data_IF_106799462065
#
_entry.id   IF_106799462065
#
_cell.length_a   1.000
_cell.length_b   1.000
_cell.length_c   1.000
_cell.angle_alpha   90.00
_cell.angle_beta   90.00
_cell.angle_gamma   90.00
#
_symmetry.space_group_name_H-M   'P 1'
#
loop_
_entity.id
_entity.type
_entity.pdbx_description
1 polymer ?
#
# COMPACT_ATOMS: atom_id res chain seq x y z
N UNK A 1 -9.19 17.91 -12.29
CA UNK A 1 -8.60 18.26 -10.75
C UNK A 1 -7.33 18.03 -10.50
N UNK A 2 -6.27 18.59 -10.34
CA UNK A 2 -4.73 18.21 -10.64
C UNK A 2 -4.61 18.37 -8.96
N UNK A 3 -3.88 16.73 -8.43
CA UNK A 3 -3.91 16.11 -7.18
C UNK A 3 -2.47 16.99 -6.47
N UNK A 4 -2.15 17.45 -5.24
CA UNK A 4 -1.21 18.21 -5.19
C UNK A 4 -0.28 17.25 -4.88
N UNK A 5 1.26 17.76 -5.25
CA UNK A 5 2.07 17.36 -4.58
C UNK A 5 2.51 16.71 -3.83
N UNK A 6 2.88 15.51 -3.04
CA UNK A 6 3.46 14.83 -1.94
C UNK A 6 4.79 15.70 -1.28
N UNK A 7 4.50 16.17 -0.15
CA UNK A 7 5.57 16.99 0.46
C UNK A 7 7.01 16.35 0.79
N UNK A 8 6.52 15.06 1.12
CA UNK A 8 7.38 13.64 1.70
C UNK A 8 8.27 13.04 0.89
N UNK A 9 7.50 12.94 -0.01
CA UNK A 9 7.95 11.44 -1.64
C UNK A 9 8.83 12.54 -2.84
N UNK A 10 9.12 12.03 -3.44
CA UNK A 10 9.80 12.16 -4.54
C UNK A 10 9.01 11.78 -5.54
N UNK A 11 7.82 10.47 -5.35
CA UNK A 11 7.07 9.70 -5.84
C UNK A 11 6.32 8.89 -4.95
N UNK A 12 4.91 9.03 -4.73
CA UNK A 12 4.17 7.90 -4.67
C UNK A 12 4.14 6.22 -4.68
N UNK A 13 4.50 6.22 -5.77
CA UNK A 13 4.55 5.17 -6.27
C UNK A 13 5.92 4.13 -5.98
N UNK A 14 5.79 3.01 -5.60
CA UNK A 14 6.02 2.13 -4.37
C UNK A 14 6.78 1.40 -5.38
N UNK A 15 6.13 0.16 -6.05
CA UNK A 15 6.09 -1.13 -6.90
C UNK A 15 5.52 -1.60 -7.88
N UNK A 16 5.32 -2.19 -8.76
CA UNK A 16 4.67 -3.30 -9.41
C UNK A 16 5.26 -4.58 -9.29
N UNK A 17 4.15 -5.29 -10.50
CA UNK A 17 4.60 -6.79 -10.88
C UNK A 17 3.38 -7.28 -11.77
N UNK A 18 4.11 -7.85 -12.80
CA UNK A 18 3.45 -8.31 -13.91
C UNK A 18 2.81 -9.96 -13.29
N UNK A 19 1.46 -10.31 -13.56
CA UNK A 19 0.38 -10.90 -13.17
C UNK A 19 0.20 -12.14 -14.22
N UNK A 20 -0.01 -13.53 -14.15
CA UNK A 20 -0.50 -14.06 -15.29
C UNK A 20 0.96 -14.14 -16.61
N UNK A 21 1.90 -14.19 -16.67
CA UNK A 21 3.28 -14.23 -17.27
C UNK A 21 2.91 -13.20 -17.93
N UNK A 22 2.51 -12.04 -17.62
CA UNK A 22 2.62 -10.83 -18.35
C UNK A 22 1.37 -10.03 -18.71
N UNK A 23 0.30 -10.63 -19.01
CA UNK A 23 -0.70 -10.31 -19.42
C UNK A 23 -1.45 -9.71 -18.82
N UNK A 24 -1.10 -9.57 -17.47
CA UNK A 24 -1.81 -8.74 -16.29
C UNK A 24 -0.77 -8.19 -15.66
N UNK A 25 -1.25 -6.97 -14.26
CA UNK A 25 -0.12 -6.64 -13.64
C UNK A 25 -0.75 -5.75 -12.42
N UNK A 26 -0.01 -6.20 -11.26
CA UNK A 26 -0.17 -5.00 -9.87
C UNK A 26 0.40 -4.06 -9.63
N UNK A 27 -0.17 -2.92 -9.32
CA UNK A 27 0.82 -1.85 -8.84
C UNK A 27 0.49 -1.41 -7.65
N UNK A 28 1.31 -0.53 -7.25
CA UNK A 28 1.32 -0.48 -5.47
C UNK A 28 2.12 1.07 -5.26
N UNK A 29 1.24 2.13 -4.97
CA UNK A 29 1.47 3.25 -4.45
C UNK A 29 1.14 4.12 -2.89
N UNK A 30 1.46 4.72 -2.74
CA UNK A 30 1.23 5.40 -0.93
C UNK A 30 0.45 6.44 -1.02
N UNK A 31 -0.03 6.96 -0.38
CA UNK A 31 -1.09 8.45 -0.31
C UNK A 31 -1.01 8.82 0.88
N UNK A 32 -1.08 10.39 1.30
CA UNK A 32 -1.29 10.97 2.65
C UNK A 32 -2.81 11.36 2.42
N UNK A 33 -3.31 11.13 3.29
CA UNK A 33 -4.77 11.09 3.44
C UNK A 33 -5.08 12.27 4.49
N UNK A 34 -5.80 13.62 4.56
CA UNK A 34 -5.35 14.40 5.12
C UNK A 34 -6.86 14.21 5.92
N UNK A 35 -6.98 13.92 7.35
CA UNK A 35 -8.17 14.03 8.22
C UNK A 35 -8.78 14.85 7.90
N UNK A 36 -10.44 15.34 8.11
CA UNK A 36 -10.69 16.52 9.02
C UNK A 36 -11.41 16.00 10.35
N UNK A 37 -10.38 16.47 10.74
CA UNK A 37 -10.56 16.85 12.68
C UNK A 37 -10.14 15.70 13.47
N UNK A 38 -9.28 15.91 14.26
CA UNK A 38 -9.12 14.32 15.13
C UNK A 38 -7.74 13.37 15.11
N UNK A 39 -7.65 13.48 13.92
CA UNK A 39 -6.53 12.50 13.04
C UNK A 39 -4.91 13.23 12.54
N UNK A 40 -4.32 14.34 13.01
CA UNK A 40 -3.24 15.09 12.85
C UNK A 40 -2.30 14.22 12.39
N UNK A 41 -1.96 13.27 12.79
CA UNK A 41 -0.52 12.41 12.96
C UNK A 41 -1.35 11.46 11.73
N UNK A 42 -0.12 11.60 10.75
CA UNK A 42 0.09 10.13 10.27
C UNK A 42 -0.93 9.13 9.55
N UNK A 43 -1.62 9.58 8.34
CA UNK A 43 -2.69 8.99 7.30
C UNK A 43 -2.34 8.59 6.35
N UNK A 44 -0.99 7.58 6.17
CA UNK A 44 -0.77 7.14 4.84
C UNK A 44 -1.55 5.76 4.43
N UNK A 45 -2.36 5.81 3.16
CA UNK A 45 -3.02 4.81 2.98
C UNK A 45 -1.74 4.18 1.53
N UNK A 46 -1.93 2.95 1.64
CA UNK A 46 -1.63 2.33 0.85
C UNK A 46 -2.66 1.61 0.01
N UNK A 47 -2.00 1.71 -1.51
CA UNK A 47 -3.30 1.40 -2.96
C UNK A 47 -2.83 0.41 -3.65
N UNK A 48 -3.60 -0.51 -3.21
CA UNK A 48 -3.41 -1.77 -4.22
C UNK A 48 -3.84 -2.58 -5.15
N UNK A 49 -3.44 -1.84 -6.56
CA UNK A 49 -4.72 -1.89 -7.88
C UNK A 49 -3.80 -3.05 -8.77
N UNK A 50 -5.06 -3.73 -9.26
CA UNK A 50 -4.85 -5.17 -10.29
C UNK A 50 -5.24 -4.43 -10.88
N UNK A 51 -4.95 -4.82 -12.38
CA UNK A 51 -5.51 -4.17 -13.86
C UNK A 51 -5.26 -6.06 -14.32
N UNK A 52 -6.49 -6.72 -14.06
CA UNK A 52 -7.02 -8.20 -14.87
C UNK A 52 -8.04 -8.36 -16.02
N UNK A 53 -7.74 -8.54 -17.08
CA UNK A 53 -8.76 -8.89 -18.24
C UNK A 53 -9.04 -7.61 -18.32
N UNK A 54 -8.32 -6.20 -18.77
CA UNK A 54 -8.66 -4.69 -19.13
C UNK A 54 -9.46 -4.48 -17.35
N UNK A 55 -9.77 -4.70 -16.77
CA UNK A 55 -10.48 -4.59 -15.27
C UNK A 55 -9.57 -3.72 -14.59
N UNK A 56 -9.58 -2.42 -14.34
CA UNK A 56 -9.00 -1.98 -12.74
C UNK A 56 -9.79 -2.34 -11.66
N UNK A 57 -9.09 -3.20 -10.88
CA UNK A 57 -9.65 -2.96 -8.82
C UNK A 57 -8.51 -2.42 -8.19
N UNK A 58 -9.54 -1.82 -7.17
CA UNK A 58 -8.92 -0.68 -6.18
C UNK A 58 -8.97 -0.98 -4.83
N UNK A 59 -7.57 -1.98 -4.12
CA UNK A 59 -8.09 -1.52 -2.65
C UNK A 59 -6.85 -1.04 -1.67
N UNK A 60 -7.62 -0.49 -0.56
CA UNK A 60 -6.62 0.50 0.19
C UNK A 60 -6.67 -0.30 1.85
N UNK A 61 -5.31 0.08 2.05
CA UNK A 61 -5.21 -0.24 3.24
C UNK A 61 -4.47 0.59 4.03
N UNK A 62 -4.90 1.36 5.13
CA UNK A 62 -4.36 2.00 6.07
C UNK A 62 -3.00 1.32 6.86
N UNK A 63 -1.81 2.29 6.02
CA UNK A 63 -0.79 1.71 6.80
C UNK A 63 -0.40 2.37 8.12
N UNK A 64 -0.50 3.69 8.36
CA UNK A 64 0.23 4.52 9.70
C UNK A 64 -0.80 4.63 10.36
N UNK A 65 -0.75 4.87 11.56
CA UNK A 65 -1.33 5.44 13.31
C UNK A 65 -0.51 5.71 13.94
N UNK A 66 -0.80 6.11 15.07
CA UNK A 66 0.73 7.09 15.96
C UNK A 66 0.91 5.99 16.08
N UNK A 67 0.88 4.80 16.45
CA UNK A 67 1.36 3.14 17.38
C UNK A 67 1.81 2.28 16.52
N UNK A 68 1.64 2.48 15.09
CA UNK A 68 1.50 1.54 13.91
C UNK A 68 2.25 1.95 12.62
N UNK A 69 2.87 1.09 12.20
CA UNK A 69 3.43 1.67 10.59
C UNK A 69 3.44 -0.13 9.97
N UNK A 70 2.89 -0.24 8.79
CA UNK A 70 3.23 -1.34 8.04
C UNK A 70 4.12 -0.82 6.72
N UNK A 71 5.24 -1.36 6.30
CA UNK A 71 5.86 -1.17 5.23
C UNK A 71 6.00 -2.42 3.85
N UNK A 72 5.19 -1.67 2.87
CA UNK A 72 5.02 -3.12 1.64
C UNK A 72 6.49 -3.36 1.29
N UNK A 73 6.25 -4.31 0.47
CA UNK A 73 7.91 -4.57 -0.02
C UNK A 73 6.77 -5.69 -1.10
N UNK A 74 7.60 -5.67 -2.02
CA UNK A 74 7.09 -6.69 -3.11
C UNK A 74 7.67 -8.40 -2.86
N UNK A 75 6.66 -8.98 -3.00
CA UNK A 75 6.52 -10.67 -3.11
C UNK A 75 6.46 -10.99 -4.36
N UNK A 76 6.60 -12.30 -4.32
CA UNK A 76 6.22 -13.59 -5.29
C UNK A 76 5.29 -12.94 -6.24
N UNK A 77 4.98 -13.35 -7.18
CA UNK A 77 3.85 -13.18 -8.48
C UNK A 77 2.55 -13.58 -7.58
N UNK A 78 1.80 -12.85 -7.63
CA UNK A 78 0.20 -12.54 -7.04
C UNK A 78 0.13 -12.28 -5.48
N UNK A 79 1.49 -11.98 -5.41
CA UNK A 79 1.31 -11.87 -3.40
C UNK A 79 2.51 -10.09 -2.84
N UNK A 80 1.71 -9.72 -1.66
CA UNK A 80 2.34 -8.41 -1.24
C UNK A 80 2.96 -9.12 0.07
N UNK A 81 4.24 -8.68 0.33
CA UNK A 81 4.92 -9.16 1.49
C UNK A 81 4.58 -7.18 2.73
N UNK A 82 4.36 -7.42 3.80
CA UNK A 82 4.07 -6.56 4.72
C UNK A 82 4.45 -6.72 6.31
N UNK A 83 5.76 -5.80 6.57
CA UNK A 83 6.26 -5.80 7.66
C UNK A 83 5.82 -4.85 8.34
N UNK A 84 5.44 -5.03 9.45
CA UNK A 84 4.19 -4.36 10.40
C UNK A 84 4.89 -4.14 11.94
N UNK A 85 5.34 -3.20 12.18
CA UNK A 85 5.50 -2.51 13.76
C UNK A 85 4.10 -2.22 14.34
N UNK A 86 4.73 -2.43 15.72
CA UNK A 86 3.53 -2.33 16.33
C UNK A 86 3.98 -2.13 17.72
N UNK A 87 3.82 -0.68 18.60
CA UNK A 87 4.59 -0.72 19.58
C UNK A 87 3.83 -1.67 20.76
N UNK A 88 2.84 -1.70 20.68
CA UNK A 88 2.32 -2.79 21.90
C UNK A 88 2.79 -4.39 21.48
N UNK A 89 3.15 -4.95 20.60
CA UNK A 89 2.99 -6.05 20.23
C UNK A 89 4.64 -6.31 20.78
N UNK A 90 5.07 -7.65 21.46
CA UNK A 90 5.83 -8.31 21.80
C UNK A 90 6.64 -7.95 20.98
N UNK A 91 6.42 -8.71 19.33
CA UNK A 91 7.21 -8.34 18.62
C UNK A 91 6.36 -8.12 17.08
N UNK A 92 7.37 -7.46 16.30
CA UNK A 92 6.88 -6.68 15.03
C UNK A 92 6.54 -8.36 13.83
N UNK A 93 5.79 -8.17 13.25
CA UNK A 93 5.32 -9.44 12.07
C UNK A 93 5.91 -9.10 10.65
N UNK A 94 5.76 -9.78 10.22
CA UNK A 94 5.55 -10.29 8.12
C UNK A 94 4.49 -10.95 7.92
N UNK A 95 3.78 -10.40 7.01
CA UNK A 95 2.73 -11.15 6.73
C UNK A 95 2.58 -11.14 5.15
N UNK A 96 2.66 -12.27 4.74
CA UNK A 96 2.48 -12.02 3.19
C UNK A 96 0.90 -12.58 2.82
N UNK A 97 0.12 -11.29 2.14
CA UNK A 97 -0.83 -11.76 1.64
C UNK A 97 -0.98 -11.83 -0.25
N UNK A 98 -2.04 -12.77 -0.14
CA UNK A 98 -2.03 -12.88 -1.72
C UNK A 98 -3.41 -12.04 -2.20
N UNK A 99 -2.69 -11.12 -3.42
CA UNK A 99 -3.28 -10.05 -3.96
C UNK A 99 -4.98 -10.57 -4.65
N UNK A 100 -6.29 -9.87 -4.28
CA UNK A 100 -7.44 -10.18 -5.01
C UNK A 100 -7.71 -10.07 -5.76
N UNK A 101 -7.61 -10.67 -7.25
CA UNK A 101 -8.45 -11.11 -8.10
C UNK A 101 -8.37 -12.20 -8.95
#
# INVERSE_FOLDING_TARGET
>A
MYKEKSVYSASDYLFGQNLHDGKDFAFFYQDFKKGTEADEDENWVLFINTWIDGQLNEEQLKITSEKNAIYPYIAKEGYILLREYNEKAKYNQIRLEKLNF
#
